data_IF_885641738453
#
_entry.id   IF_885641738453
#
_cell.length_a   1.000
_cell.length_b   1.000
_cell.length_c   1.000
_cell.angle_alpha   90.00
_cell.angle_beta   90.00
_cell.angle_gamma   90.00
#
_symmetry.space_group_name_H-M   'P 1'
#
loop_
_entity.id
_entity.type
_entity.pdbx_description
1 polymer ?
#
# COMPACT_ATOMS: atom_id res chain seq x y z
N UNK A 1 -3.99 12.82 -11.57
CA UNK A 1 -3.65 12.36 -10.15
C UNK A 1 -4.16 10.52 -9.98
N UNK A 2 -2.55 9.81 -10.18
CA UNK A 2 -2.38 8.66 -9.64
C UNK A 2 -3.49 8.11 -8.93
N UNK A 3 -3.86 6.91 -9.35
CA UNK A 3 -5.03 6.43 -8.83
C UNK A 3 -3.34 4.98 -7.90
N UNK A 4 -3.80 4.44 -6.75
CA UNK A 4 -3.41 3.37 -6.07
C UNK A 4 -4.17 2.52 -5.53
N UNK A 5 -4.15 1.03 -5.83
CA UNK A 5 -5.10 0.09 -5.43
C UNK A 5 -4.09 -0.19 -3.58
N UNK A 6 -4.57 0.01 -2.87
CA UNK A 6 -4.00 -0.85 -1.61
C UNK A 6 -4.90 -1.72 -0.78
N UNK A 7 -3.88 -3.02 -0.56
CA UNK A 7 -4.46 -4.22 0.39
C UNK A 7 -4.21 -3.73 1.20
N UNK A 8 -4.99 -4.42 1.86
CA UNK A 8 -4.20 -4.91 3.73
C UNK A 8 -4.53 -6.12 3.86
N UNK A 9 -3.36 -6.93 4.36
CA UNK A 9 -3.50 -8.70 4.85
C UNK A 9 -3.24 -8.11 6.44
N UNK A 10 -3.87 -9.29 7.23
CA UNK A 10 -3.90 -9.65 8.31
C UNK A 10 -3.70 -11.61 8.39
N UNK A 11 -2.57 -12.04 8.78
CA UNK A 11 -2.37 -13.42 8.87
C UNK A 11 -2.35 -13.82 7.70
N UNK A 12 -1.52 -13.16 6.73
CA UNK A 12 -1.63 -13.71 5.11
C UNK A 12 -3.44 -13.58 4.02
N UNK A 13 -4.01 -13.36 4.87
CA UNK A 13 -5.43 -13.06 4.51
C UNK A 13 -5.86 -11.83 3.87
N UNK A 14 -6.06 -11.37 2.89
CA UNK A 14 -6.74 -9.95 2.31
C UNK A 14 -8.23 -9.58 3.09
N UNK A 15 -8.01 -8.43 4.03
CA UNK A 15 -8.89 -8.43 5.35
C UNK A 15 -10.02 -7.01 4.23
N UNK A 16 -8.87 -6.25 3.60
CA UNK A 16 -9.70 -4.76 2.94
C UNK A 16 -9.10 -4.16 1.96
N UNK A 17 -9.54 -3.99 0.87
CA UNK A 17 -8.84 -3.26 -0.11
C UNK A 17 -9.84 -2.08 -0.25
N UNK A 18 -9.07 -1.05 -1.28
CA UNK A 18 -9.74 0.17 -1.81
C UNK A 18 -8.59 1.01 -2.73
N UNK A 19 -9.11 1.94 -3.58
CA UNK A 19 -8.83 2.65 -4.62
C UNK A 19 -8.81 4.14 -4.21
N UNK A 20 -7.75 4.74 -3.84
CA UNK A 20 -7.20 5.78 -3.52
C UNK A 20 -6.64 6.75 -4.61
N UNK A 21 -7.15 7.69 -4.71
CA UNK A 21 -6.67 8.90 -5.97
C UNK A 21 -5.78 10.05 -5.24
N UNK A 22 -4.46 10.15 -5.29
CA UNK A 22 -3.10 10.73 -4.33
C UNK A 22 -2.20 10.95 -5.22
N UNK A 23 -1.68 12.42 -4.77
CA UNK A 23 -0.87 12.85 -5.85
C UNK A 23 0.40 11.67 -5.74
N UNK A 24 1.17 11.28 -4.87
CA UNK A 24 2.29 10.92 -4.72
C UNK A 24 2.26 9.17 -4.03
N UNK A 25 3.19 8.72 -4.47
CA UNK A 25 3.29 7.22 -3.61
C UNK A 25 3.36 7.69 -1.74
N UNK A 26 3.93 8.36 -1.59
CA UNK A 26 4.03 9.28 -0.45
C UNK A 26 2.78 9.46 0.41
N UNK A 27 2.07 9.95 -0.30
CA UNK A 27 0.59 10.43 0.14
C UNK A 27 -0.23 9.54 0.09
N UNK A 28 -0.14 8.47 -0.71
CA UNK A 28 -0.74 6.77 -0.76
C UNK A 28 -0.57 6.32 0.86
N UNK A 29 0.89 6.16 0.84
CA UNK A 29 1.66 5.56 2.29
C UNK A 29 0.40 6.07 3.73
N UNK A 30 1.20 7.24 3.88
CA UNK A 30 0.83 7.83 4.79
C UNK A 30 -1.09 7.80 5.43
N UNK A 31 -1.62 7.93 3.99
CA UNK A 31 -3.46 7.60 4.41
C UNK A 31 -3.26 5.39 4.53
N UNK A 32 -2.71 4.81 3.79
CA UNK A 32 -2.59 3.89 4.13
C UNK A 32 -2.21 3.43 5.77
N UNK A 33 -1.45 3.91 6.07
CA UNK A 33 -0.82 4.58 8.14
C UNK A 33 -1.57 4.85 8.77
N UNK A 34 -2.84 6.18 8.16
CA UNK A 34 -3.89 6.51 8.89
C UNK A 34 -4.92 5.59 9.15
N UNK A 35 -5.42 4.62 7.79
CA UNK A 35 -6.26 3.54 8.08
C UNK A 35 -6.27 2.77 8.82
N UNK A 36 -4.54 2.02 8.86
CA UNK A 36 -4.15 0.78 9.40
C UNK A 36 -3.10 1.59 9.91
N UNK A 37 -2.63 1.71 11.50
CA UNK A 37 -1.86 1.86 12.42
C UNK A 37 -1.43 0.94 12.89
N UNK A 38 -1.79 -0.31 12.64
CA UNK A 38 -0.89 -1.08 13.38
C UNK A 38 -0.60 -2.24 12.57
N UNK A 39 0.86 -2.12 13.41
CA UNK A 39 2.10 -3.09 12.78
C UNK A 39 1.97 -4.41 12.29
N UNK A 40 0.98 -4.85 12.66
CA UNK A 40 0.64 -6.48 12.13
C UNK A 40 -0.18 -6.43 11.32
N UNK A 41 -0.95 -5.43 10.58
CA UNK A 41 -1.30 -5.39 9.27
C UNK A 41 -0.27 -5.04 8.36
N UNK A 42 -0.08 -6.49 7.62
CA UNK A 42 0.75 -5.37 6.08
C UNK A 42 -0.27 -4.98 5.04
N UNK A 43 0.59 -3.98 4.16
CA UNK A 43 -0.17 -3.39 3.08
C UNK A 43 0.73 -3.52 1.96
N UNK A 44 -0.06 -4.08 1.01
CA UNK A 44 0.44 -3.29 -0.57
C UNK A 44 -0.06 -2.29 -1.40
N UNK A 45 0.84 -1.48 -2.19
CA UNK A 45 0.17 -0.60 -2.96
C UNK A 45 0.53 -0.83 -4.23
N UNK A 46 -0.34 -0.95 -4.93
CA UNK A 46 -0.09 -1.26 -5.96
C UNK A 46 -0.61 0.34 -7.25
N UNK A 47 0.05 0.27 -8.42
CA UNK A 47 -0.61 0.62 -9.81
C UNK A 47 -1.77 -0.02 -9.83
N UNK A 48 -3.19 0.88 -10.89
CA UNK A 48 -3.62 0.19 -11.51
C UNK A 48 -3.82 -0.99 -12.53
N UNK A 49 -2.56 -1.17 -13.31
CA UNK A 49 -1.86 -2.43 -13.60
C UNK A 49 -1.62 -3.81 -13.02
N UNK A 50 -1.78 -3.49 -11.86
CA UNK A 50 -1.15 -4.34 -10.50
C UNK A 50 0.14 -4.77 -10.41
N UNK A 51 0.98 -3.34 -10.87
CA UNK A 51 2.29 -3.27 -10.57
C UNK A 51 2.55 -2.93 -8.69
N UNK A 52 2.92 -3.70 -7.87
CA UNK A 52 3.32 -3.27 -6.74
C UNK A 52 4.39 -1.98 -6.58
N UNK A 53 4.35 -1.33 -6.09
CA UNK A 53 4.86 0.25 -5.55
C UNK A 53 5.73 0.07 -4.68
N UNK A 54 4.67 -0.44 -3.30
CA UNK A 54 5.13 -0.48 -1.92
C UNK A 54 4.54 -1.48 -1.26
N UNK A 55 4.99 -2.05 -0.45
CA UNK A 55 4.79 -2.50 0.69
C UNK A 55 5.14 -2.19 2.20
N UNK A 56 4.19 -2.81 2.63
CA UNK A 56 4.56 -2.39 4.66
C UNK A 56 4.44 -3.82 5.14
N UNK A 57 5.31 -4.54 6.01
CA UNK A 57 5.72 -5.51 6.79
C UNK A 57 6.10 -5.54 8.43
N UNK A 58 5.61 -5.54 9.44
CA UNK A 58 5.90 -4.94 10.28
C UNK A 58 6.18 -3.83 10.82
N UNK A 59 5.42 -2.89 10.30
CA UNK A 59 5.05 -1.42 10.46
C UNK A 59 6.53 -0.95 9.49
N UNK A 60 7.23 -1.30 8.79
CA UNK A 60 8.37 -1.03 8.05
C UNK A 60 7.84 -0.62 6.02
N UNK A 61 8.34 0.60 5.74
CA UNK A 61 7.77 0.39 4.22
C UNK A 61 8.99 -0.24 3.40
N UNK A 62 8.74 -0.61 2.40
CA UNK A 62 10.07 -1.28 1.75
C UNK A 62 9.28 -0.70 0.21
N UNK A 63 9.82 0.42 -0.52
CA UNK A 63 9.75 0.45 -2.04
C UNK A 63 10.36 -0.28 -3.16
N UNK A 64 9.21 -1.16 -4.07
CA UNK A 64 10.12 -2.03 -5.40
C UNK A 64 10.44 -0.38 -6.11
N UNK A 65 11.98 -0.51 -6.10
CA UNK A 65 12.09 -0.02 -7.47
C UNK A 65 11.89 -0.57 -8.57
N UNK A 66 11.12 0.72 -9.69
CA UNK A 66 11.04 -0.19 -11.03
C UNK A 66 12.43 -1.02 -11.68
N UNK A 67 12.11 -2.17 -12.15
CA UNK A 67 13.32 -2.57 -13.18
C UNK A 67 13.16 -1.92 -14.27
N UNK A 68 14.11 -1.46 -14.82
CA UNK A 68 13.59 0.29 -15.75
C UNK A 68 13.06 -0.71 -16.96
#
# INVERSE_FOLDING_TARGET
MPAFKITYHHDGQVVFEETVFMKTLKTAKKSADCQSPQAVIEISIADLMDRELAERKQGQWADKKNAD
#
